data_IF_562015573128
#
_entry.id   IF_562015573128
#
_cell.length_a   1.000
_cell.length_b   1.000
_cell.length_c   1.000
_cell.angle_alpha   90.00
_cell.angle_beta   90.00
_cell.angle_gamma   90.00
#
_symmetry.space_group_name_H-M   'P 1'
#
loop_
_entity.id
_entity.type
_entity.pdbx_description
1 polymer ?
#
# COMPACT_ATOMS: atom_id res chain seq x y z
N UNK A 1 4.61 -13.46 7.52
CA UNK A 1 4.03 -12.38 6.91
C UNK A 1 3.89 -10.81 7.34
N UNK A 2 4.15 -10.05 6.45
CA UNK A 2 3.83 -8.49 7.11
C UNK A 2 2.46 -7.73 6.42
N UNK A 3 2.03 -7.68 7.05
CA UNK A 3 0.92 -6.95 6.31
C UNK A 3 0.68 -5.42 6.97
N UNK A 4 0.86 -4.26 5.63
CA UNK A 4 1.00 -3.32 6.08
C UNK A 4 0.00 -2.79 5.84
N UNK A 5 -1.01 -2.40 6.62
CA UNK A 5 -2.29 -1.23 6.19
C UNK A 5 -2.27 -0.09 7.09
N UNK A 6 -1.65 0.79 7.24
CA UNK A 6 -1.39 2.35 7.57
C UNK A 6 -1.81 3.15 6.71
N UNK A 7 -2.00 4.52 6.83
CA UNK A 7 -2.59 5.37 6.08
C UNK A 7 -3.29 6.64 6.54
N UNK A 8 -2.81 7.86 6.25
CA UNK A 8 -3.81 9.12 6.44
C UNK A 8 -4.09 9.55 5.40
N UNK A 9 -5.49 8.88 5.76
CA UNK A 9 -6.84 8.81 4.62
C UNK A 9 -7.92 10.57 4.44
N UNK A 10 -7.46 11.02 5.15
CA UNK A 10 -8.40 12.31 5.41
C UNK A 10 -8.23 13.73 3.64
N UNK A 11 -9.11 14.28 3.37
CA UNK A 11 -8.96 15.38 2.58
C UNK A 11 -7.55 16.00 3.23
N UNK A 12 -7.01 16.74 2.32
CA UNK A 12 -6.21 18.12 2.92
C UNK A 12 -6.71 19.15 2.24
N UNK A 13 -8.08 19.83 2.82
CA UNK A 13 -8.03 20.99 1.85
C UNK A 13 -6.87 22.41 2.51
N UNK A 14 -6.20 21.92 3.35
CA UNK A 14 -5.47 22.52 4.14
C UNK A 14 -3.86 22.52 3.50
N UNK A 15 -3.65 22.11 3.11
CA UNK A 15 -2.36 21.73 2.13
C UNK A 15 -2.44 22.42 0.57
N UNK A 16 -3.74 22.39 -0.07
CA UNK A 16 -3.97 23.19 -1.55
C UNK A 16 -3.81 24.42 -1.21
N UNK A 17 -4.25 25.43 0.38
CA UNK A 17 -4.18 26.19 0.63
C UNK A 17 -2.95 26.84 1.68
N UNK A 18 -2.34 25.92 2.22
CA UNK A 18 -1.20 26.57 2.83
C UNK A 18 0.25 25.72 2.27
N UNK A 19 0.24 25.37 1.72
CA UNK A 19 1.49 24.91 0.95
C UNK A 19 2.49 24.65 1.89
N UNK A 20 2.11 23.94 2.69
CA UNK A 20 2.81 23.53 4.23
C UNK A 20 3.48 21.84 3.42
N UNK A 21 4.81 22.32 3.24
CA UNK A 21 5.47 21.20 3.48
C UNK A 21 5.93 20.32 4.14
N UNK A 22 5.94 20.62 5.28
CA UNK A 22 6.24 19.77 6.80
C UNK A 22 5.24 18.91 7.28
N UNK A 23 3.81 19.29 6.78
CA UNK A 23 2.33 18.10 7.05
C UNK A 23 2.40 17.10 5.77
N UNK A 24 3.02 18.01 4.32
CA UNK A 24 3.18 16.68 3.51
C UNK A 24 4.13 15.58 3.89
N UNK A 25 5.32 15.94 4.60
CA UNK A 25 6.32 15.44 4.91
C UNK A 25 5.62 14.33 6.23
N UNK A 26 5.20 14.93 6.87
CA UNK A 26 4.70 14.28 8.26
C UNK A 26 4.05 12.58 7.33
N UNK A 27 2.56 13.65 6.82
CA UNK A 27 1.76 11.96 5.91
C UNK A 27 2.82 10.98 5.41
N UNK A 28 3.75 11.41 4.55
CA UNK A 28 4.74 10.34 3.91
C UNK A 28 5.86 9.96 4.53
N UNK A 29 5.95 10.11 5.53
CA UNK A 29 6.93 9.50 7.08
C UNK A 29 5.95 8.08 7.55
N UNK A 30 4.62 8.24 7.81
CA UNK A 30 3.31 7.66 7.93
C UNK A 30 3.00 6.65 6.88
N UNK A 31 2.71 6.95 5.61
CA UNK A 31 1.92 6.68 4.47
C UNK A 31 3.20 5.43 3.91
N UNK A 32 4.62 6.53 3.77
CA UNK A 32 5.53 5.64 2.36
C UNK A 32 6.42 4.94 3.02
N UNK A 33 7.34 5.69 4.00
CA UNK A 33 8.69 5.56 4.66
C UNK A 33 8.53 4.96 5.74
N UNK A 34 7.42 4.78 6.38
CA UNK A 34 6.73 3.47 7.53
C UNK A 34 6.59 2.10 6.85
N UNK A 35 6.03 2.03 5.70
CA UNK A 35 6.03 0.94 5.33
C UNK A 35 7.11 0.70 4.46
N UNK A 36 8.02 1.36 3.93
CA UNK A 36 9.77 0.78 3.66
C UNK A 36 10.03 0.60 5.02
N UNK A 37 10.20 1.12 5.90
CA UNK A 37 10.83 0.52 7.22
C UNK A 37 10.33 -0.25 7.81
N UNK A 38 8.95 -1.07 7.56
CA UNK A 38 8.32 -2.03 8.11
C UNK A 38 9.12 -3.21 7.49
N UNK A 39 8.65 -3.14 6.18
CA UNK A 39 9.52 -4.08 4.96
C UNK A 39 11.04 -4.45 5.48
N UNK A 40 11.88 -3.10 5.50
CA UNK A 40 13.31 -3.73 5.92
C UNK A 40 13.63 -4.81 7.54
N UNK A 41 12.44 -4.01 8.06
CA UNK A 41 12.56 -4.93 9.30
C UNK A 41 12.12 -6.10 9.41
N UNK A 42 11.74 -6.76 8.33
CA UNK A 42 10.83 -8.21 7.93
C UNK A 42 11.94 -9.00 7.43
N UNK A 43 12.87 -8.49 6.53
CA UNK A 43 13.52 -8.55 5.20
C UNK A 43 14.77 -9.34 5.59
N UNK A 44 15.22 -10.65 5.61
CA UNK A 44 16.29 -11.30 6.32
C UNK A 44 16.25 -13.08 5.68
N UNK A 45 17.34 -13.63 6.25
CA UNK A 45 17.10 -15.38 5.84
C UNK A 45 16.19 -15.81 6.61
N UNK A 46 15.80 -16.00 7.39
CA UNK A 46 15.21 -16.68 8.29
C UNK A 46 13.50 -16.35 7.28
N UNK A 47 13.03 -14.96 6.63
CA UNK A 47 11.78 -14.72 6.43
C UNK A 47 11.80 -14.91 4.98
N UNK A 48 13.00 -15.07 4.35
CA UNK A 48 13.29 -15.37 3.10
C UNK A 48 12.95 -17.57 2.69
N UNK A 49 13.69 -17.95 3.84
CA UNK A 49 13.40 -19.51 3.87
C UNK A 49 12.04 -19.67 4.44
N UNK A 50 11.00 -18.90 4.57
CA UNK A 50 9.91 -19.28 5.20
C UNK A 50 8.81 -18.96 4.13
N UNK A 51 9.62 -18.61 3.16
CA UNK A 51 8.82 -17.89 1.64
C UNK A 51 7.86 -17.31 2.19
N UNK A 52 8.37 -15.76 2.77
CA UNK A 52 7.94 -14.73 3.44
C UNK A 52 7.05 -13.99 2.71
N UNK A 53 5.89 -13.01 2.90
CA UNK A 53 5.45 -12.60 2.22
C UNK A 53 4.46 -10.95 2.83
N UNK A 54 4.70 -10.17 1.87
CA UNK A 54 4.44 -8.74 2.15
C UNK A 54 3.36 -8.73 1.20
N UNK A 55 2.14 -7.70 1.99
CA UNK A 55 0.57 -7.37 2.16
C UNK A 55 0.81 -5.61 1.96
N UNK A 56 0.45 -4.81 0.95
CA UNK A 56 0.39 -3.34 1.68
C UNK A 56 -0.81 -3.22 0.66
N UNK A 57 -1.87 -2.26 1.42
CA UNK A 57 -3.49 -1.67 1.15
C UNK A 57 -2.52 -0.52 -0.17
N UNK A 58 -2.85 -0.91 -1.09
CA UNK A 58 -2.81 0.34 -1.64
C UNK A 58 -4.17 0.95 -2.04
N UNK A 59 -4.05 2.09 -2.94
CA UNK A 59 -5.50 2.97 -3.27
C UNK A 59 -5.81 3.77 -4.42
N UNK A 60 -6.97 3.83 -4.83
CA UNK A 60 -6.95 3.80 -6.43
C UNK A 60 -6.51 5.51 -6.73
N UNK A 61 -6.41 6.63 -5.72
CA UNK A 61 -5.56 7.33 -5.78
C UNK A 61 -4.16 7.75 -6.73
N UNK A 62 -3.76 5.96 -6.68
CA UNK A 62 -2.55 5.84 -7.30
C UNK A 62 -2.78 5.88 -8.41
N UNK A 63 -4.04 5.70 -9.21
CA UNK A 63 -4.62 5.20 -10.50
C UNK A 63 -5.23 6.66 -10.85
N UNK A 64 -5.81 7.38 -10.09
CA UNK A 64 -6.90 8.55 -10.65
C UNK A 64 -6.53 9.16 -9.19
N UNK A 65 -5.52 10.31 -9.46
CA UNK A 65 -5.06 11.17 -8.70
C UNK A 65 -6.17 12.17 -8.82
N UNK A 66 -6.73 12.59 -7.19
CA UNK A 66 -7.35 13.72 -7.00
C UNK A 66 -6.61 15.43 -6.47
N UNK A 67 -6.78 16.58 -7.05
CA UNK A 67 -6.42 17.22 -6.05
C UNK A 67 -6.31 17.77 -4.78
N UNK A 68 -8.39 17.46 -4.71
CA UNK A 68 -8.40 17.32 -3.03
C UNK A 68 -7.94 16.39 -1.79
N UNK A 69 -7.51 15.26 -3.12
CA UNK A 69 -6.66 14.44 -1.82
C UNK A 69 -5.00 14.04 -2.66
N UNK A 70 -4.38 15.52 -2.97
CA UNK A 70 -3.28 15.50 -3.49
C UNK A 70 -1.90 14.79 -2.94
N UNK A 71 -2.02 15.00 -1.29
CA UNK A 71 -1.28 13.89 -0.49
C UNK A 71 -1.16 12.64 -0.69
N UNK A 72 -2.41 12.52 -0.76
CA UNK A 72 -2.87 10.87 -0.33
C UNK A 72 -2.61 10.48 -1.65
N UNK A 73 -2.75 10.83 -3.08
CA UNK A 73 -2.63 10.59 -3.96
C UNK A 73 -0.86 10.18 -4.75
N UNK A 74 -0.26 11.12 -3.94
CA UNK A 74 1.44 10.68 -4.24
C UNK A 74 1.79 10.03 -3.02
N UNK A 75 1.52 9.96 -2.01
CA UNK A 75 1.94 8.85 -1.01
C UNK A 75 1.06 7.55 -1.56
N UNK A 76 -0.52 6.99 -2.26
CA UNK A 76 -0.27 5.73 -2.88
C UNK A 76 0.27 5.57 -4.02
N UNK A 77 0.51 6.31 -5.00
CA UNK A 77 1.66 6.66 -6.17
C UNK A 77 2.88 5.83 -5.54
N UNK A 78 3.32 6.54 -4.57
CA UNK A 78 4.66 6.25 -3.81
C UNK A 78 4.48 4.37 -3.76
N UNK A 79 3.73 4.07 -3.00
CA UNK A 79 3.08 2.38 -2.16
C UNK A 79 3.65 1.63 -3.19
N UNK A 80 2.74 1.96 -4.45
CA UNK A 80 2.61 1.27 -5.80
C UNK A 80 3.45 1.14 -6.66
N UNK A 81 4.94 2.11 -6.53
CA UNK A 81 5.61 1.84 -7.36
C UNK A 81 7.14 1.30 -6.28
N UNK A 82 6.75 1.55 -4.96
CA UNK A 82 7.46 0.12 -3.98
C UNK A 82 7.31 -0.94 -4.19
N UNK A 83 5.94 -1.18 -4.10
CA UNK A 83 5.45 -2.57 -4.44
C UNK A 83 5.74 -2.89 -5.52
N UNK A 84 5.81 -2.59 -6.62
CA UNK A 84 5.73 -3.20 -7.75
C UNK A 84 7.58 -3.50 -8.03
N UNK A 85 8.16 -2.27 -7.30
CA UNK A 85 9.61 -2.46 -7.60
C UNK A 85 10.15 -3.57 -6.54
N UNK A 86 9.42 -3.68 -5.34
CA UNK A 86 10.36 -5.28 -4.42
C UNK A 86 9.56 -5.89 -4.61
N UNK A 87 8.39 -6.52 -5.31
CA UNK A 87 7.84 -7.23 -6.34
C UNK A 87 8.76 -8.50 -6.86
N UNK A 88 9.56 -7.44 -8.33
CA UNK A 88 10.48 -7.80 -8.84
C UNK A 88 11.57 -8.31 -8.50
N UNK A 89 12.53 -7.45 -7.69
CA UNK A 89 13.64 -7.58 -6.88
C UNK A 89 13.45 -8.83 -6.30
N UNK A 90 12.26 -8.91 -4.64
CA UNK A 90 12.40 -9.97 -3.83
C UNK A 90 11.72 -11.22 -4.16
N UNK A 91 11.16 -11.96 -5.22
CA UNK A 91 10.71 -12.70 -6.16
C UNK A 91 12.03 -13.77 -6.03
N UNK A 92 13.17 -13.08 -6.37
CA UNK A 92 14.72 -14.17 -6.76
C UNK A 92 15.24 -14.47 -5.20
N UNK A 93 14.86 -13.77 -4.24
CA UNK A 93 14.90 -14.05 -2.67
C UNK A 93 13.69 -15.30 -1.95
N UNK A 94 12.81 -15.54 -2.63
CA UNK A 94 11.65 -16.48 -2.29
C UNK A 94 11.08 -15.42 -1.49
N UNK A 95 10.88 -14.48 -1.65
CA UNK A 95 10.03 -13.40 -1.02
C UNK A 95 8.70 -12.65 -1.66
N UNK A 96 7.42 -12.69 -1.60
CA UNK A 96 5.90 -12.44 -2.19
C UNK A 96 5.83 -10.81 -1.94
N UNK A 97 5.47 -10.23 -2.60
CA UNK A 97 5.40 -8.47 -2.61
C UNK A 97 3.80 -8.37 -2.72
N UNK A 98 2.59 -8.19 -2.47
CA UNK A 98 1.50 -7.96 -3.38
C UNK A 98 1.08 -6.61 -2.75
N UNK A 99 0.48 -5.87 -3.37
CA UNK A 99 -0.71 -4.90 -2.99
C UNK A 99 -1.59 -4.80 -3.26
N UNK A 100 -2.87 -4.57 -2.61
CA UNK A 100 -4.94 -4.37 -3.25
C UNK A 100 -4.61 -2.94 -3.15
N UNK A 101 -5.01 -2.20 -4.40
CA UNK A 101 -5.67 -1.32 -4.87
C UNK A 101 -6.85 -1.30 -4.99
N UNK A 102 -7.50 -0.93 -3.66
CA UNK A 102 -8.91 -0.47 -2.85
C UNK A 102 -9.47 1.27 -4.15
N UNK A 103 -10.24 0.68 -4.88
CA UNK A 103 -10.57 2.05 -5.55
C UNK A 103 -12.22 2.92 -5.40
N UNK A 104 -12.52 2.78 -3.99
CA UNK A 104 -13.68 3.21 -3.53
C UNK A 104 -13.82 3.17 -1.78
N UNK A 105 -14.22 4.22 -1.45
CA UNK A 105 -14.71 4.02 -0.17
C UNK A 105 -14.96 2.53 0.70
N UNK A 106 -14.24 2.48 1.96
CA UNK A 106 -14.14 0.85 2.54
C UNK A 106 -15.46 1.70 3.50
N UNK A 107 -16.65 0.41 3.34
CA UNK A 107 -17.81 0.52 4.12
C UNK A 107 -18.22 -0.63 4.42
N UNK A 108 -18.70 -1.22 5.34
CA UNK A 108 -19.52 -2.51 5.12
C UNK A 108 -20.88 -2.76 4.38
N UNK A 109 -21.34 -3.57 3.26
CA UNK A 109 -22.36 -3.27 2.60
C UNK A 109 -21.88 -2.80 1.46
N UNK A 110 -21.08 -1.97 0.69
CA UNK A 110 -20.80 -0.84 -0.14
C UNK A 110 -19.76 -2.49 -1.26
N UNK A 111 -19.26 -1.50 -1.99
CA UNK A 111 -18.50 -2.01 -3.35
C UNK A 111 -17.18 -2.05 -2.68
N UNK A 112 -16.48 -2.00 -1.69
CA UNK A 112 -15.34 -1.95 -0.81
C UNK A 112 -15.51 -2.63 0.35
N UNK A 113 -16.79 -3.44 0.47
CA UNK A 113 -16.46 -4.33 2.09
C UNK A 113 -15.76 -4.60 2.26
N UNK A 114 -15.14 -4.33 3.69
CA UNK A 114 -13.51 -5.01 4.34
C UNK A 114 -13.94 -7.17 4.35
N UNK A 115 -14.76 -7.57 4.20
CA UNK A 115 -15.18 -9.13 3.98
C UNK A 115 -14.24 -9.00 2.60
N UNK A 116 -14.96 -8.72 1.65
CA UNK A 116 -14.43 -8.56 0.19
C UNK A 116 -13.19 -7.93 0.02
N UNK A 117 -12.42 -7.26 0.70
CA UNK A 117 -11.19 -6.82 0.62
C UNK A 117 -10.27 -7.79 1.21
N UNK A 118 -10.35 -8.52 2.04
CA UNK A 118 -9.77 -9.64 3.08
C UNK A 118 -9.83 -10.57 2.10
N UNK A 119 -10.80 -11.31 1.57
CA UNK A 119 -11.01 -12.70 0.27
C UNK A 119 -9.76 -12.18 -0.58
N UNK A 120 -9.84 -10.69 -1.40
CA UNK A 120 -9.14 -10.19 -2.34
C UNK A 120 -7.33 -10.62 -1.92
N UNK A 121 -7.34 -10.04 -0.57
CA UNK A 121 -5.91 -10.48 0.21
C UNK A 121 -5.51 -11.05 0.30
N UNK A 122 -6.35 -12.58 0.41
CA UNK A 122 -6.36 -13.91 0.98
C UNK A 122 -5.94 -14.53 -0.27
N UNK A 123 -6.50 -14.05 -1.65
CA UNK A 123 -6.36 -14.54 -2.76
C UNK A 123 -5.03 -14.22 -3.35
N UNK A 124 -4.70 -12.87 -3.32
CA UNK A 124 -2.76 -12.28 -3.50
C UNK A 124 -1.73 -13.30 -2.44
N UNK A 125 -2.46 -13.99 -1.07
CA UNK A 125 -1.38 -14.31 -1.05
C UNK A 125 -0.94 -15.75 -0.83
N UNK A 126 -2.06 -16.20 -1.41
CA UNK A 126 -2.77 -17.59 -1.66
C UNK A 126 -1.45 -17.99 -3.04
N UNK A 127 -2.13 -17.10 -3.91
CA UNK A 127 -1.37 -17.70 -5.24
C UNK A 127 -0.31 -16.51 -5.45
N UNK A 128 0.27 -15.68 -5.11
CA UNK A 128 1.34 -15.22 -4.98
C UNK A 128 1.92 -14.51 -6.54
N UNK A 129 1.25 -14.63 -7.47
CA UNK A 129 1.38 -14.97 -8.96
C UNK A 129 1.58 -12.83 -9.20
N UNK A 130 -0.02 -12.33 -8.92
CA UNK A 130 0.54 -10.90 -9.21
C UNK A 130 0.89 -9.84 -8.09
N UNK A 131 1.87 -8.82 -8.81
CA UNK A 131 1.90 -7.81 -7.62
C UNK A 131 0.84 -6.73 -7.35
N UNK A 132 0.09 -6.83 -7.87
CA UNK A 132 -1.07 -5.87 -7.82
C UNK A 132 -2.55 -6.52 -8.27
N UNK A 133 -3.76 -6.09 -7.36
CA UNK A 133 -4.90 -6.47 -7.09
C UNK A 133 -5.53 -5.27 -7.51
N UNK A 134 -6.52 -5.30 -8.04
CA UNK A 134 -7.35 -3.80 -8.16
C UNK A 134 -9.04 -4.53 -8.04
N UNK A 135 -9.37 -3.83 -6.48
CA UNK A 135 -10.92 -3.68 -6.20
C UNK A 135 -11.82 -2.61 -6.45
#
# INVERSE_FOLDING_TARGET
MLFYNVGITGADAELTEAKDVDLLMKRYQVDVAGAYHAIQQVLGEEFSKKAGAILVTGGGLSLYPMDEYLPLSMDKAALRAMCIALHNKLKEQNVYVGTLTVTGVIAPGQKCDPTLLAEDFWKLYMERKECEMVH
#
